data_IF_951672335722
#
_entry.id   IF_951672335722
#
_cell.length_a   1.000
_cell.length_b   1.000
_cell.length_c   1.000
_cell.angle_alpha   90.00
_cell.angle_beta   90.00
_cell.angle_gamma   90.00
#
_symmetry.space_group_name_H-M   'P 1'
#
loop_
_entity.id
_entity.type
_entity.pdbx_description
1 polymer ?
#
# COMPACT_ATOMS: atom_id res chain seq x y z
N UNK A 1 2.12 40.08 -22.85
CA UNK A 1 2.70 39.98 -21.98
C UNK A 1 2.35 38.51 -20.90
N UNK A 2 1.70 37.90 -20.85
CA UNK A 2 0.82 36.65 -19.97
C UNK A 2 0.72 35.64 -20.45
N UNK A 3 1.63 34.78 -20.41
CA UNK A 3 1.56 33.99 -21.34
C UNK A 3 2.48 32.29 -20.70
N UNK A 4 2.52 32.21 -19.43
CA UNK A 4 3.08 31.52 -18.78
C UNK A 4 2.69 30.56 -17.57
N UNK A 5 1.15 30.26 -17.56
CA UNK A 5 0.78 29.46 -16.82
C UNK A 5 -0.33 28.45 -17.10
N UNK A 6 -0.01 27.83 -18.43
CA UNK A 6 -0.86 26.97 -18.23
C UNK A 6 -0.62 25.25 -19.26
N UNK A 7 0.41 25.36 -19.84
CA UNK A 7 1.22 24.81 -19.89
C UNK A 7 2.23 23.02 -19.33
N UNK A 8 2.07 22.98 -17.90
CA UNK A 8 2.00 22.05 -17.29
C UNK A 8 0.41 21.40 -16.94
N UNK A 9 0.21 20.35 -18.43
CA UNK A 9 -0.56 19.48 -18.16
C UNK A 9 -0.03 18.56 -17.20
N UNK A 10 -0.22 18.18 -16.13
CA UNK A 10 0.75 17.19 -15.26
C UNK A 10 -0.20 15.98 -15.34
N UNK A 11 -0.13 14.48 -15.74
CA UNK A 11 -0.60 13.53 -15.84
C UNK A 11 -1.10 13.08 -14.71
N UNK A 12 -2.84 13.72 -14.67
CA UNK A 12 -3.52 13.38 -13.02
C UNK A 12 -3.10 11.71 -12.93
N UNK A 13 -2.89 11.23 -11.64
CA UNK A 13 -3.01 9.86 -11.59
C UNK A 13 -4.19 9.74 -10.54
N UNK A 14 -4.85 8.85 -10.86
CA UNK A 14 -5.90 8.47 -9.57
C UNK A 14 -5.54 7.61 -8.62
N UNK A 15 -5.50 7.99 -7.34
CA UNK A 15 -4.72 7.45 -6.03
C UNK A 15 -5.97 7.00 -5.35
N UNK A 16 -5.85 6.26 -4.15
CA UNK A 16 -6.89 5.77 -3.54
C UNK A 16 -6.17 6.06 -1.92
N UNK A 17 -7.13 6.52 -1.00
CA UNK A 17 -6.81 7.11 0.28
C UNK A 17 -6.98 5.89 1.00
N UNK A 18 -6.12 5.56 1.95
CA UNK A 18 -5.75 4.46 2.73
C UNK A 18 -6.26 4.48 3.72
N UNK A 19 -6.90 5.41 4.26
CA UNK A 19 -8.12 5.76 5.20
C UNK A 19 -9.80 5.68 5.28
N UNK A 20 -10.08 6.59 3.59
CA UNK A 20 -12.02 6.45 3.74
C UNK A 20 -11.64 5.68 2.47
N UNK A 21 -10.36 4.56 1.58
CA UNK A 21 -10.91 4.24 0.15
C UNK A 21 -11.60 4.60 -0.30
N UNK A 22 -11.72 5.88 -0.70
CA UNK A 22 -12.34 6.67 -2.07
C UNK A 22 -11.04 6.89 -2.97
N UNK A 23 -11.09 6.67 -4.06
CA UNK A 23 -10.32 7.74 -5.31
C UNK A 23 -10.22 8.57 -5.17
N UNK A 24 -9.11 9.55 -5.72
CA UNK A 24 -9.50 10.90 -5.73
C UNK A 24 -7.88 11.03 -6.89
N UNK A 25 -7.88 12.21 -7.51
CA UNK A 25 -6.74 12.73 -8.28
C UNK A 25 -5.54 13.28 -7.93
N UNK A 26 -4.69 13.43 -7.96
CA UNK A 26 -3.36 13.41 -7.13
C UNK A 26 -2.43 13.73 -8.36
N UNK A 27 -1.84 14.73 -8.90
CA UNK A 27 -0.69 14.96 -9.80
C UNK A 27 -0.03 13.89 -9.92
N UNK A 28 0.41 13.46 -10.90
CA UNK A 28 1.59 12.25 -11.14
C UNK A 28 2.50 12.16 -10.43
N UNK A 29 3.33 13.27 -10.07
CA UNK A 29 4.40 13.04 -8.55
C UNK A 29 4.21 13.68 -7.77
N UNK A 30 2.80 13.96 -7.53
CA UNK A 30 2.70 13.89 -5.79
C UNK A 30 3.08 12.71 -4.83
N UNK A 31 4.10 13.48 -3.92
CA UNK A 31 4.08 12.27 -2.67
C UNK A 31 3.33 12.14 -1.56
N UNK A 32 2.82 13.57 -1.23
CA UNK A 32 1.49 13.42 -0.55
C UNK A 32 0.49 14.61 -0.99
N UNK A 33 -0.41 14.31 -0.34
CA UNK A 33 -1.75 15.24 -0.46
C UNK A 33 -2.87 15.25 0.87
N UNK A 34 -3.79 15.95 0.75
CA UNK A 34 -5.22 15.89 1.36
C UNK A 34 -5.85 15.43 0.86
N UNK A 35 -6.32 13.81 1.35
CA UNK A 35 -7.98 13.43 0.97
C UNK A 35 -9.06 14.66 0.82
N UNK A 36 -9.57 14.63 0.07
CA UNK A 36 -10.89 15.33 -0.07
C UNK A 36 -11.79 14.83 0.36
N UNK A 37 -12.09 13.65 0.74
CA UNK A 37 -13.26 13.21 1.34
C UNK A 37 -13.18 13.18 3.09
N UNK A 38 -11.81 12.93 3.38
CA UNK A 38 -11.99 12.63 4.86
C UNK A 38 -10.65 13.35 5.33
N UNK A 39 -9.94 14.51 4.88
CA UNK A 39 -8.98 15.88 5.18
C UNK A 39 -8.03 15.23 5.89
N UNK A 40 -7.58 13.92 5.80
CA UNK A 40 -6.14 13.33 6.37
C UNK A 40 -5.24 13.57 5.11
N UNK A 41 -3.98 13.66 5.51
CA UNK A 41 -2.92 13.39 4.84
C UNK A 41 -2.84 11.85 4.33
N UNK A 42 -2.57 11.73 3.43
CA UNK A 42 -1.90 10.45 2.97
C UNK A 42 -0.31 10.61 1.93
N UNK A 43 0.00 9.88 2.09
CA UNK A 43 1.53 10.07 2.00
C UNK A 43 1.80 8.53 0.80
N UNK A 44 2.07 8.88 -0.53
CA UNK A 44 2.15 8.25 -1.41
C UNK A 44 3.78 7.87 -1.22
N UNK A 45 4.48 7.78 -0.53
CA UNK A 45 6.12 7.45 -0.22
C UNK A 45 6.02 5.98 0.10
N UNK A 46 7.28 5.32 -0.77
CA UNK A 46 7.78 3.90 -0.28
C UNK A 46 7.84 3.78 1.04
N UNK A 47 6.91 2.81 1.66
CA UNK A 47 7.31 2.60 3.36
C UNK A 47 8.40 1.21 3.06
N UNK A 48 9.57 1.48 4.10
CA UNK A 48 10.36 0.07 4.45
C UNK A 48 10.30 -0.42 5.43
N UNK A 49 10.19 -1.31 6.13
CA UNK A 49 10.59 -1.77 7.75
C UNK A 49 11.08 -2.65 7.80
N UNK A 50 12.62 -2.32 8.75
CA UNK A 50 13.42 -3.15 8.24
C UNK A 50 13.81 -4.31 10.61
N UNK A 51 12.65 -3.30 11.15
CA UNK A 51 12.60 -3.99 12.33
C UNK A 51 11.39 -4.56 13.18
N UNK A 52 10.98 -4.31 14.09
CA UNK A 52 9.73 -4.47 14.94
C UNK A 52 8.30 -3.04 14.20
N UNK A 53 7.63 -3.36 13.73
CA UNK A 53 6.46 -2.51 13.87
C UNK A 53 5.21 -2.87 14.58
N UNK A 54 5.07 -2.07 15.85
CA UNK A 54 3.72 -2.40 16.04
C UNK A 54 2.98 -0.82 15.91
N UNK A 55 1.93 -0.95 15.90
CA UNK A 55 0.68 -0.17 15.25
C UNK A 55 -0.18 -0.33 13.69
N UNK A 56 -0.83 0.74 13.28
CA UNK A 56 -1.50 0.91 12.13
C UNK A 56 -0.36 1.33 10.48
N UNK A 57 -0.05 0.43 9.82
CA UNK A 57 0.18 0.75 8.65
C UNK A 57 0.00 1.06 7.69
N UNK A 58 -0.32 2.81 7.06
CA UNK A 58 -0.87 3.37 6.12
C UNK A 58 0.12 3.54 4.90
N UNK A 59 0.22 3.28 3.72
CA UNK A 59 0.91 3.96 2.91
C UNK A 59 0.06 4.13 1.30
N UNK A 60 0.10 5.00 0.73
CA UNK A 60 -0.29 5.32 -0.33
C UNK A 60 0.84 4.33 -1.85
N UNK A 61 1.66 4.74 -1.35
CA UNK A 61 2.79 4.02 -2.13
C UNK A 61 2.66 1.92 -2.11
N UNK A 62 4.36 1.77 -1.91
CA UNK A 62 4.95 0.54 -1.49
C UNK A 62 4.85 0.43 0.14
N UNK A 63 4.85 -0.92 0.39
CA UNK A 63 5.15 -0.91 1.34
C UNK A 63 5.93 -2.45 1.56
N UNK A 64 7.11 -2.17 2.11
CA UNK A 64 8.17 -3.48 2.07
C UNK A 64 9.22 -3.87 3.13
N UNK A 65 8.58 -5.01 3.65
CA UNK A 65 8.98 -5.84 5.18
C UNK A 65 10.25 -6.26 4.81
N UNK A 66 11.31 -6.09 5.33
CA UNK A 66 12.34 -6.27 5.27
C UNK A 66 13.37 -7.91 6.11
N UNK A 67 13.80 -8.24 5.77
CA UNK A 67 14.34 -9.74 6.20
C UNK A 67 14.65 -9.47 7.75
N UNK A 68 14.07 -10.74 8.59
CA UNK A 68 14.13 -9.85 9.59
C UNK A 68 13.22 -8.75 10.39
N UNK A 69 12.39 -8.50 9.64
CA UNK A 69 11.32 -7.49 10.40
C UNK A 69 10.04 -8.60 11.12
N UNK A 70 9.65 -8.06 11.81
CA UNK A 70 8.63 -8.41 12.53
C UNK A 70 7.50 -7.42 12.85
N UNK A 71 6.49 -7.52 12.02
CA UNK A 71 5.31 -6.61 12.06
C UNK A 71 4.14 -7.11 12.81
N UNK A 72 3.77 -6.61 13.74
CA UNK A 72 2.57 -6.36 14.78
C UNK A 72 1.67 -5.96 14.83
N UNK A 73 0.86 -6.14 13.55
CA UNK A 73 -0.05 -4.62 13.17
C UNK A 73 -1.31 -5.17 12.95
N UNK A 74 -2.24 -3.75 13.61
CA UNK A 74 -3.91 -3.83 13.86
C UNK A 74 -4.62 -4.03 12.15
N UNK A 75 -3.61 -3.50 11.21
CA UNK A 75 -4.15 -3.45 10.23
C UNK A 75 -2.86 -2.68 9.19
N UNK A 76 -2.31 -3.55 7.90
CA UNK A 76 -1.39 -2.82 6.77
C UNK A 76 -2.74 -2.28 5.73
N UNK A 77 -2.41 -1.15 5.28
CA UNK A 77 -2.98 -0.49 4.23
C UNK A 77 -1.43 0.16 3.17
N UNK A 78 -1.83 -0.51 2.14
CA UNK A 78 -1.03 0.31 0.71
C UNK A 78 -1.51 0.12 -0.37
N UNK A 79 -1.72 1.11 -1.02
CA UNK A 79 -1.90 2.00 -2.75
C UNK A 79 -1.55 0.87 -3.62
N UNK A 80 0.01 1.12 -3.89
CA UNK A 80 1.04 0.26 -4.53
C UNK A 80 1.23 -0.91 -4.71
N UNK A 81 1.17 -1.44 -3.51
CA UNK A 81 1.89 -2.93 -3.93
C UNK A 81 2.60 -3.37 -2.15
N UNK A 82 2.62 -4.48 -1.84
CA UNK A 82 3.05 -5.09 -0.44
C UNK A 82 4.15 -6.19 -1.06
N UNK A 83 5.53 -5.87 -0.24
CA UNK A 83 6.36 -6.71 -0.43
C UNK A 83 6.61 -7.30 1.27
N UNK A 84 6.58 -8.52 1.32
CA UNK A 84 6.50 -9.23 2.46
C UNK A 84 8.02 -10.07 2.51
N UNK A 85 9.68 -9.79 3.08
CA UNK A 85 10.79 -10.65 3.07
C UNK A 85 10.68 -11.03 4.71
N UNK A 86 9.85 -10.60 5.93
CA UNK A 86 9.47 -11.05 7.09
C UNK A 86 8.62 -11.58 7.71
N UNK A 87 8.48 -11.42 8.66
CA UNK A 87 7.29 -11.90 9.46
C UNK A 87 5.75 -10.83 10.02
N UNK A 88 4.80 -11.40 9.76
CA UNK A 88 4.10 -10.09 9.11
C UNK A 88 2.82 -10.61 9.74
N UNK A 89 2.40 -10.31 11.02
CA UNK A 89 0.77 -10.09 11.45
C UNK A 89 0.02 -9.54 11.60
N UNK A 90 -1.03 -9.37 10.75
CA UNK A 90 -1.94 -8.52 10.76
C UNK A 90 -2.76 -8.75 9.48
N UNK A 91 -3.99 -8.18 9.35
CA UNK A 91 -4.85 -8.02 8.45
C UNK A 91 -4.25 -6.94 7.90
N UNK A 92 -4.09 -7.83 5.92
CA UNK A 92 -3.74 -6.98 4.65
C UNK A 92 -4.45 -6.77 4.34
N UNK A 93 -4.83 -4.97 4.02
CA UNK A 93 -5.48 -4.82 2.79
C UNK A 93 -4.76 -3.75 1.97
N UNK A 94 -4.21 -4.41 0.23
CA UNK A 94 -3.87 -3.87 -0.57
C UNK A 94 -4.72 -3.65 -1.71
N UNK A 95 -4.63 -2.38 -2.34
CA UNK A 95 -5.06 -2.60 -3.83
C UNK A 95 -4.51 -2.57 -5.18
N UNK A 96 -3.06 -2.84 -4.68
CA UNK A 96 -1.98 -3.57 -5.71
C UNK A 96 -1.58 -5.32 -5.32
N UNK A 97 -0.36 -4.96 -5.92
CA UNK A 97 0.39 -6.92 -5.67
C UNK A 97 0.68 -6.97 -4.52
N UNK A 98 0.54 -8.36 -3.87
CA UNK A 98 1.06 -8.42 -2.67
C UNK A 98 2.09 -9.64 -3.08
N UNK A 99 3.40 -9.54 -2.52
CA UNK A 99 4.19 -10.46 -3.07
C UNK A 99 5.03 -10.96 -1.63
N UNK A 100 4.73 -12.51 -1.30
CA UNK A 100 5.27 -13.35 -0.12
C UNK A 100 6.71 -13.78 -0.77
N UNK A 101 7.83 -13.46 -0.42
CA UNK A 101 9.05 -13.90 -0.20
C UNK A 101 9.88 -15.27 0.25
N UNK A 102 10.18 -15.65 -0.45
CA UNK A 102 10.80 -16.90 0.19
C UNK A 102 11.38 -17.10 2.01
N UNK A 103 11.33 -15.84 2.44
CA UNK A 103 11.84 -15.91 3.84
C UNK A 103 10.49 -15.20 4.87
N UNK A 104 9.71 -14.69 3.67
CA UNK A 104 8.26 -14.29 4.30
C UNK A 104 6.98 -15.01 5.02
N UNK A 105 6.39 -14.30 5.90
CA UNK A 105 5.52 -15.30 6.74
C UNK A 105 4.86 -14.35 7.13
N UNK A 106 2.99 -14.66 6.49
CA UNK A 106 2.21 -13.66 6.30
C UNK A 106 1.18 -14.37 7.55
N UNK A 107 0.67 -13.49 8.41
CA UNK A 107 -0.57 -14.22 9.63
C UNK A 107 -1.71 -13.26 9.45
N UNK A 108 -2.75 -13.65 9.00
CA UNK A 108 -3.83 -12.35 8.96
C UNK A 108 -4.33 -12.58 7.55
N UNK A 109 -5.52 -12.28 7.26
CA UNK A 109 -6.55 -12.30 6.54
C UNK A 109 -5.89 -11.08 5.61
N UNK A 110 -5.57 -11.48 3.95
CA UNK A 110 -5.40 -10.68 3.01
C UNK A 110 -6.23 -10.75 2.42
N UNK A 111 -6.84 -9.27 1.73
CA UNK A 111 -7.49 -8.50 0.68
C UNK A 111 -6.45 -7.72 -0.48
N UNK A 112 -6.41 -8.67 -1.42
CA UNK A 112 -5.25 -7.77 -2.47
C UNK A 112 -5.41 -7.88 -4.00
N UNK A 113 -5.06 -7.18 -4.92
CA UNK A 113 -5.72 -7.03 -6.47
C UNK A 113 -5.13 -8.86 -6.98
N UNK A 114 -3.74 -8.76 -5.92
CA UNK A 114 -3.25 -9.95 -6.53
C UNK A 114 -2.28 -10.88 -5.90
N UNK A 115 -2.04 -11.83 -5.75
CA UNK A 115 -1.16 -12.09 -4.61
C UNK A 115 0.12 -13.12 -5.31
N UNK A 116 1.07 -13.22 -4.79
CA UNK A 116 2.19 -14.04 -5.48
C UNK A 116 2.74 -14.61 -4.07
N UNK A 117 3.34 -15.70 -4.32
CA UNK A 117 4.25 -16.50 -2.90
C UNK A 117 5.02 -17.17 -3.61
N UNK A 118 6.41 -16.54 -3.41
CA UNK A 118 7.74 -17.25 -3.74
C UNK A 118 7.85 -18.70 -2.96
N UNK A 119 8.68 -19.51 -3.73
CA UNK A 119 8.89 -21.08 -2.97
C UNK A 119 9.51 -20.73 -1.38
N UNK A 120 8.85 -20.94 -0.61
CA UNK A 120 9.21 -21.10 1.18
C UNK A 120 8.48 -19.69 1.71
N UNK A 121 7.81 -19.17 1.11
CA UNK A 121 6.95 -17.90 1.38
C UNK A 121 5.62 -19.01 1.90
N UNK A 122 5.40 -18.40 3.22
CA UNK A 122 4.19 -19.00 3.71
C UNK A 122 3.38 -18.03 4.28
N UNK A 123 1.60 -17.96 4.01
CA UNK A 123 1.04 -17.32 3.85
C UNK A 123 0.11 -17.84 4.70
N UNK A 124 -0.86 -17.51 5.98
CA UNK A 124 -1.67 -18.21 7.15
C UNK A 124 -2.85 -17.66 7.58
N UNK A 125 -3.89 -17.63 6.33
CA UNK A 125 -5.13 -17.10 6.79
C UNK A 125 -6.43 -16.85 5.70
N UNK A 126 -7.28 -15.70 5.62
CA UNK A 126 -8.34 -15.75 4.79
C UNK A 126 -8.01 -14.78 3.53
N UNK A 127 -7.86 -15.20 2.28
CA UNK A 127 -7.40 -14.54 1.53
C UNK A 127 -8.39 -14.25 0.21
N UNK A 128 -9.20 -12.34 -0.02
CA UNK A 128 -9.36 -12.07 -1.26
C UNK A 128 -8.82 -12.00 -1.91
N UNK A 129 -9.00 -12.15 -3.22
CA UNK A 129 -8.24 -11.37 -4.54
C UNK A 129 -9.69 -11.50 -5.15
N UNK A 130 -9.87 -9.77 -5.60
CA UNK A 130 -10.76 -9.35 -6.42
C UNK A 130 -10.26 -8.10 -7.27
N UNK A 131 -10.74 -7.88 -8.05
CA UNK A 131 -10.24 -6.51 -9.23
C UNK A 131 -10.50 -5.24 -8.52
N UNK A 132 -9.88 -5.26 -7.81
CA UNK A 132 -10.18 -3.83 -7.03
C UNK A 132 -10.27 -2.94 -7.93
N UNK A 133 -11.57 -2.29 -8.37
CA UNK A 133 -11.89 -1.30 -9.45
C UNK A 133 -11.62 0.09 -8.80
N UNK A 134 -10.99 0.85 -9.55
CA UNK A 134 -10.28 2.14 -8.75
C UNK A 134 -12.20 2.90 -9.00
N UNK A 135 -12.98 3.00 -8.19
CA UNK A 135 -14.40 3.66 -8.02
C UNK A 135 -14.23 4.87 -8.11
#
# INVERSE_FOLDING_TARGET
MLAFAQDYLQADRTADCPHCRKAFRVGTVARSTMCPHCYRGVSFDDVVIKGECSGKVCSGGRVVFRRGSRARTRGITAGEGVEVHGDVEGAVLCRGPVVVSSDGSLRGDVEAASLHVEAGGSLYGAVKIAAMARQ
#
